data_IF_190075426970
#
_entry.id   IF_190075426970
#
_cell.length_a   1.000
_cell.length_b   1.000
_cell.length_c   1.000
_cell.angle_alpha   90.00
_cell.angle_beta   90.00
_cell.angle_gamma   90.00
#
_symmetry.space_group_name_H-M   'P 1'
#
loop_
_entity.id
_entity.type
_entity.pdbx_description
1 polymer ?
#
# COMPACT_ATOMS: atom_id res chain seq x y z
N UNK A 1 18.83 -3.09 18.88
CA UNK A 1 18.01 -3.88 18.51
C UNK A 1 16.85 -3.26 17.63
N UNK A 2 16.46 -3.14 16.44
CA UNK A 2 16.08 -2.57 16.27
C UNK A 2 14.53 -2.58 16.21
N UNK A 3 14.22 -1.68 16.04
CA UNK A 3 12.74 -2.04 15.82
C UNK A 3 12.59 -1.43 14.36
N UNK A 4 12.46 -2.55 13.79
CA UNK A 4 11.95 -2.30 12.28
C UNK A 4 10.36 -2.59 11.79
N UNK A 5 9.91 -1.99 11.24
CA UNK A 5 8.81 -2.68 10.58
C UNK A 5 8.63 -4.41 10.40
N UNK A 6 8.04 -4.85 11.42
CA UNK A 6 8.22 -5.96 11.15
C UNK A 6 7.59 -6.93 9.70
N UNK A 7 6.18 -6.24 9.77
CA UNK A 7 5.34 -6.44 7.98
C UNK A 7 5.76 -6.00 7.34
N UNK A 8 5.49 -6.11 6.02
CA UNK A 8 5.64 -5.31 4.95
C UNK A 8 4.67 -5.88 3.87
N UNK A 9 3.25 -4.87 3.41
CA UNK A 9 2.72 -5.12 2.48
C UNK A 9 3.46 -4.54 1.34
N UNK A 10 3.25 -5.67 0.74
CA UNK A 10 3.36 -4.94 -0.97
C UNK A 10 2.40 -5.19 -2.04
N UNK A 11 2.17 -3.99 -2.86
CA UNK A 11 0.81 -3.92 -3.79
C UNK A 11 1.21 -4.08 -5.07
N UNK A 12 0.54 -5.20 -5.76
CA UNK A 12 0.49 -5.04 -7.58
C UNK A 12 -0.31 -4.13 -7.65
N UNK A 13 -0.47 -3.22 -8.09
CA UNK A 13 -1.38 -1.76 -8.02
C UNK A 13 -1.99 -1.54 -9.32
N UNK A 14 -1.19 -2.63 -10.43
CA UNK A 14 -2.16 -2.84 -11.89
C UNK A 14 -3.50 -3.61 -11.01
N UNK A 15 -3.39 -4.47 -10.32
CA UNK A 15 -4.27 -5.78 -10.06
C UNK A 15 -5.14 -5.14 -9.30
N UNK A 16 -4.87 -4.19 -8.30
CA UNK A 16 -5.65 -3.55 -6.99
C UNK A 16 -6.54 -2.56 -7.90
N UNK A 17 -6.16 -1.92 -8.81
CA UNK A 17 -6.65 -0.55 -9.42
C UNK A 17 -7.94 -1.15 -10.36
N UNK A 18 -7.90 -2.84 -10.91
CA UNK A 18 -8.42 -3.50 -11.67
C UNK A 18 -9.47 -4.32 -11.16
N UNK A 19 -9.53 -4.72 -9.70
CA UNK A 19 -10.42 -5.34 -9.09
C UNK A 19 -11.45 -4.13 -8.14
N UNK A 20 -10.70 -3.32 -7.61
CA UNK A 20 -11.80 -2.29 -6.88
C UNK A 20 -12.36 -1.63 -8.01
N UNK A 21 -14.00 -1.68 -7.89
CA UNK A 21 -14.67 -1.09 -8.99
C UNK A 21 -14.35 0.46 -9.03
N UNK A 22 -14.27 1.08 -7.91
CA UNK A 22 -14.48 3.23 -7.92
C UNK A 22 -12.89 3.21 -8.66
N UNK A 23 -11.60 2.70 -8.09
CA UNK A 23 -10.47 2.84 -9.05
C UNK A 23 -10.57 2.01 -10.63
N UNK A 24 -11.34 0.76 -10.82
CA UNK A 24 -11.60 0.84 -12.08
C UNK A 24 -12.17 1.74 -13.07
N UNK A 25 -12.84 2.24 -12.49
CA UNK A 25 -14.24 3.28 -13.27
C UNK A 25 -12.72 4.26 -13.52
N UNK A 26 -12.12 4.93 -12.66
CA UNK A 26 -11.15 6.30 -12.76
C UNK A 26 -10.09 6.03 -13.19
N UNK A 27 -9.64 4.40 -13.54
CA UNK A 27 -8.88 4.05 -13.99
C UNK A 27 -8.70 4.52 -15.73
N UNK A 28 -9.82 3.95 -16.22
CA UNK A 28 -10.37 4.60 -17.34
C UNK A 28 -10.77 5.99 -17.94
N UNK A 29 -10.60 6.79 -17.20
CA UNK A 29 -10.67 8.30 -17.40
C UNK A 29 -9.66 8.81 -17.50
N UNK A 30 -9.02 8.25 -15.87
CA UNK A 30 -7.74 9.15 -15.81
C UNK A 30 -6.52 8.07 -14.88
N UNK A 31 -5.70 7.51 -15.59
CA UNK A 31 -4.75 6.79 -14.61
C UNK A 31 -3.94 7.41 -13.89
N UNK A 32 -3.43 8.43 -14.25
CA UNK A 32 -3.30 9.00 -12.52
C UNK A 32 -3.24 9.71 -11.75
N UNK A 33 -4.66 9.95 -12.04
CA UNK A 33 -5.18 10.43 -11.47
C UNK A 33 -5.59 9.02 -10.43
N UNK A 34 -5.84 7.66 -10.78
CA UNK A 34 -6.32 6.52 -10.48
C UNK A 34 -5.07 5.88 -9.12
N UNK A 35 -3.96 5.98 -10.34
CA UNK A 35 -2.58 5.89 -8.92
C UNK A 35 -2.51 6.45 -8.02
N UNK A 36 -2.40 7.41 -7.95
CA UNK A 36 -2.38 8.60 -7.14
C UNK A 36 -3.31 8.77 -5.65
N UNK A 37 -4.96 8.09 -6.25
CA UNK A 37 -5.73 8.20 -5.07
C UNK A 37 -5.26 6.76 -4.49
N UNK A 38 -5.03 5.53 -5.15
CA UNK A 38 -4.58 4.66 -4.39
C UNK A 38 -3.29 4.48 -3.91
N UNK A 39 -2.45 5.62 -4.33
CA UNK A 39 -0.87 5.73 -3.12
C UNK A 39 -1.60 6.00 -1.83
N UNK A 40 -2.33 7.36 -1.99
CA UNK A 40 -3.55 8.10 -0.76
C UNK A 40 -3.79 7.08 -0.03
N UNK A 41 -4.67 6.12 -0.42
CA UNK A 41 -5.40 5.43 0.37
C UNK A 41 -4.52 4.27 1.12
N UNK A 42 -3.39 3.97 0.49
CA UNK A 42 -2.77 2.83 0.92
C UNK A 42 -1.81 3.52 2.32
N UNK A 43 -1.53 4.65 2.30
CA UNK A 43 -0.75 5.62 3.09
C UNK A 43 -1.76 5.60 4.29
N UNK A 44 -3.30 5.31 4.07
CA UNK A 44 -4.15 4.95 5.22
C UNK A 44 -3.53 3.83 6.03
N UNK A 45 -3.91 2.88 5.31
CA UNK A 45 -2.84 1.42 6.03
C UNK A 45 -1.79 1.43 6.74
N UNK A 46 -1.02 2.66 6.20
CA UNK A 46 0.46 2.75 6.67
C UNK A 46 0.72 3.10 8.34
N UNK A 47 -0.07 4.63 8.01
CA UNK A 47 -0.34 4.86 9.18
C UNK A 47 -1.39 4.56 10.30
N UNK A 48 -2.37 3.62 9.91
CA UNK A 48 -3.07 3.12 11.19
C UNK A 48 -2.35 1.74 11.53
N UNK A 49 -1.86 0.99 10.59
CA UNK A 49 -1.23 -0.29 11.23
C UNK A 49 0.05 -0.18 11.58
N UNK A 50 0.75 1.01 11.03
CA UNK A 50 2.22 0.87 11.47
C UNK A 50 3.07 -0.20 10.92
N UNK A 51 2.91 -0.31 9.21
CA UNK A 51 3.38 -1.24 8.65
C UNK A 51 4.38 -1.12 7.41
N UNK A 52 5.14 -1.21 6.97
CA UNK A 52 5.94 -1.27 5.67
C UNK A 52 5.13 -1.36 4.51
N UNK A 53 4.78 -0.24 3.76
CA UNK A 53 4.29 -0.42 2.68
C UNK A 53 4.55 -0.06 1.33
N UNK A 54 4.71 -0.80 0.21
CA UNK A 54 5.53 -0.70 -0.65
C UNK A 54 4.12 -0.61 -2.18
N UNK A 55 4.15 -0.12 -2.88
CA UNK A 55 3.11 -0.05 -3.84
C UNK A 55 4.31 0.35 -5.19
N UNK A 56 3.73 -1.33 -6.20
CA UNK A 56 4.87 -1.21 -7.46
C UNK A 56 4.15 -1.23 -8.62
N UNK A 57 4.56 0.10 -9.05
CA UNK A 57 3.61 0.38 -10.62
C UNK A 57 4.36 -0.24 -11.87
N UNK A 58 3.91 -0.54 -12.88
CA UNK A 58 4.58 -1.11 -13.79
C UNK A 58 4.97 0.49 -14.45
N UNK A 59 6.40 0.62 -14.74
CA UNK A 59 6.72 1.93 -15.30
C UNK A 59 7.78 1.81 -16.91
N UNK A 60 8.33 2.42 -17.33
CA UNK A 60 8.52 2.81 -18.86
C UNK A 60 9.89 3.36 -18.87
N UNK A 61 10.83 3.22 -17.77
CA UNK A 61 12.03 3.46 -17.94
C UNK A 61 12.97 2.29 -18.19
N UNK A 62 14.14 2.63 -18.12
CA UNK A 62 15.07 1.55 -17.72
C UNK A 62 15.81 1.03 -16.14
N UNK A 63 15.69 2.01 -15.78
CA UNK A 63 15.69 1.67 -14.38
C UNK A 63 14.69 1.67 -13.04
N UNK A 64 14.74 1.18 -12.16
CA UNK A 64 13.84 1.16 -10.73
C UNK A 64 13.94 2.43 -10.33
N UNK A 65 12.78 3.22 -10.21
CA UNK A 65 12.54 4.84 -9.78
C UNK A 65 11.56 4.09 -8.48
N UNK A 66 12.02 4.63 -7.50
CA UNK A 66 11.62 4.65 -5.91
C UNK A 66 11.22 6.55 -5.52
N UNK A 67 9.85 6.68 -4.91
CA UNK A 67 9.14 7.24 -4.18
C UNK A 67 8.80 7.09 -2.39
N UNK A 68 9.00 8.43 -2.02
CA UNK A 68 8.26 8.32 -0.82
C UNK A 68 7.38 9.67 -0.69
N UNK A 69 6.47 9.16 -0.87
CA UNK A 69 5.05 10.26 -0.98
C UNK A 69 5.29 10.97 0.29
N UNK A 70 5.51 10.43 1.14
CA UNK A 70 5.08 11.08 2.62
C UNK A 70 6.39 11.28 3.35
N UNK A 71 7.80 11.01 2.55
CA UNK A 71 8.95 11.25 2.65
C UNK A 71 9.29 10.24 3.82
N UNK A 72 8.75 9.40 4.04
CA UNK A 72 8.94 8.13 5.25
C UNK A 72 9.65 6.92 4.39
N UNK A 73 10.50 6.41 4.56
CA UNK A 73 11.39 5.35 4.14
C UNK A 73 11.17 4.25 4.22
N UNK A 74 9.74 4.38 5.13
CA UNK A 74 8.60 3.16 5.15
C UNK A 74 7.49 3.24 4.56
N UNK A 75 6.95 3.98 3.57
CA UNK A 75 6.48 3.96 2.65
C UNK A 75 6.55 4.17 1.23
N UNK A 76 6.97 3.61 -0.08
CA UNK A 76 7.61 3.39 -1.04
C UNK A 76 6.44 3.35 -2.02
N UNK A 77 6.68 3.98 -2.97
CA UNK A 77 6.33 4.03 -4.66
C UNK A 77 7.37 3.61 -5.48
N UNK A 78 6.69 2.05 -5.87
CA UNK A 78 8.87 1.68 -6.65
C UNK A 78 8.16 1.30 -8.36
N UNK A 79 8.29 2.37 -9.23
CA UNK A 79 8.13 1.93 -10.83
C UNK A 79 9.18 0.99 -11.10
N UNK A 80 8.80 -0.03 -11.86
CA UNK A 80 9.51 -0.92 -12.26
C UNK A 80 10.16 -0.47 -13.27
N UNK A 81 11.09 -1.15 -14.55
CA UNK A 81 12.30 -0.82 -15.83
C UNK A 81 11.18 -1.49 -16.48
N UNK A 82 11.03 -0.88 -17.69
CA UNK A 82 10.30 -1.80 -18.69
C UNK A 82 10.70 -3.51 -19.17
N UNK A 83 11.60 -3.36 -18.34
CA UNK A 83 12.06 -4.75 -18.53
C UNK A 83 12.05 -6.00 -17.74
N UNK A 84 10.89 -5.45 -16.54
CA UNK A 84 10.61 -6.41 -15.35
C UNK A 84 8.93 -5.85 -15.29
N UNK A 85 8.15 -6.91 -14.76
CA UNK A 85 6.84 -6.81 -14.34
C UNK A 85 6.71 -6.33 -12.86
N UNK A 86 5.68 -6.13 -12.94
CA UNK A 86 5.55 -5.76 -10.77
C UNK A 86 5.47 -6.87 -10.34
N UNK A 87 5.13 -8.09 -11.18
CA UNK A 87 5.02 -9.63 -10.29
C UNK A 87 6.88 -9.99 -9.77
N UNK A 88 7.55 -9.38 -10.94
CA UNK A 88 9.22 -9.83 -10.77
C UNK A 88 9.94 -9.47 -9.70
N UNK A 89 9.56 -7.73 -9.49
CA UNK A 89 10.21 -6.84 -8.27
C UNK A 89 9.69 -7.26 -7.04
N UNK A 90 8.44 -7.63 -7.18
CA UNK A 90 7.28 -8.37 -5.78
C UNK A 90 7.97 -9.72 -5.29
N UNK A 91 8.10 -10.30 -6.34
CA UNK A 91 9.11 -11.80 -5.60
C UNK A 91 10.59 -11.27 -5.28
N UNK A 92 11.46 -10.11 -6.12
CA UNK A 92 12.48 -10.09 -5.84
C UNK A 92 12.45 -9.45 -4.32
N UNK A 93 11.62 -8.73 -4.00
CA UNK A 93 11.67 -7.99 -2.67
C UNK A 93 10.93 -9.42 -1.48
N UNK A 94 10.30 -10.16 -1.66
CA UNK A 94 9.88 -10.30 -1.19
C UNK A 94 10.76 -11.85 -0.77
N UNK A 95 12.02 -12.41 -1.75
CA UNK A 95 13.37 -13.09 -1.62
C UNK A 95 14.22 -12.41 -1.00
N UNK A 96 14.48 -11.35 -0.89
CA UNK A 96 15.42 -10.32 0.48
C UNK A 96 14.83 -10.28 1.38
N UNK A 97 13.58 -10.47 1.64
CA UNK A 97 12.85 -10.20 2.84
C UNK A 97 13.74 -11.33 3.94
N UNK A 98 14.06 -10.72 5.37
CA UNK A 98 14.90 -11.71 6.40
C UNK A 98 13.80 -12.69 6.51
N UNK A 99 12.39 -12.49 6.57
CA UNK A 99 11.12 -13.76 7.06
C UNK A 99 10.09 -13.20 5.88
N UNK A 100 10.30 -14.50 4.67
CA UNK A 100 9.20 -14.19 3.86
C UNK A 100 7.62 -13.84 4.88
N UNK A 101 7.29 -14.50 5.53
CA UNK A 101 6.09 -14.88 6.43
C UNK A 101 5.83 -13.32 7.04
N UNK A 102 6.75 -12.37 7.15
CA UNK A 102 6.05 -11.32 7.79
C UNK A 102 5.69 -10.25 5.73
N UNK A 103 5.63 -10.71 4.90
CA UNK A 103 5.33 -9.95 3.67
C UNK A 103 4.09 -10.40 3.71
N UNK A 104 3.16 -9.27 3.18
CA UNK A 104 1.78 -9.83 2.97
C UNK A 104 1.98 -8.83 1.44
N UNK A 105 1.20 -9.80 0.09
CA UNK A 105 0.96 -9.48 -1.07
C UNK A 105 -0.55 -9.17 -1.31
N UNK A 106 -0.91 -8.13 -2.00
CA UNK A 106 -2.30 -7.74 -2.33
C UNK A 106 -2.10 -8.12 -3.95
N UNK A 107 -2.56 -9.04 -4.48
CA UNK A 107 -2.81 -9.40 -6.22
C UNK A 107 -3.95 -9.89 -6.56
N UNK A 108 -4.65 -9.93 -7.80
CA UNK A 108 -5.48 -10.79 -7.94
C UNK A 108 -5.09 -11.77 -8.84
N UNK A 109 -3.91 -11.91 -8.97
CA UNK A 109 -3.29 -12.76 -10.20
C UNK A 109 -3.16 -14.17 -9.62
N UNK A 110 -3.66 -14.84 -9.92
CA UNK A 110 -3.56 -16.30 -9.14
C UNK A 110 -2.05 -17.09 -10.04
N UNK A 111 -1.55 -16.80 -10.58
CA UNK A 111 0.13 -17.37 -10.81
C UNK A 111 0.60 -16.78 -10.08
N UNK A 112 0.61 -15.40 -10.07
CA UNK A 112 1.29 -14.55 -9.28
C UNK A 112 0.66 -14.99 -7.57
N UNK A 113 -0.28 -15.43 -7.09
CA UNK A 113 -0.28 -15.78 -5.46
C UNK A 113 0.04 -17.17 -5.09
N UNK A 114 -0.12 -18.18 -6.37
CA UNK A 114 0.69 -19.27 -5.93
C UNK A 114 1.83 -19.21 -5.53
N UNK A 115 2.63 -18.51 -7.04
CA UNK A 115 4.61 -18.28 -6.49
C UNK A 115 4.90 -17.59 -5.08
N UNK A 116 3.64 -16.28 -4.46
CA UNK A 116 3.96 -15.92 -3.24
C UNK A 116 3.64 -17.07 -2.16
N UNK A 117 2.51 -17.51 -2.43
CA UNK A 117 2.74 -18.75 -1.47
C UNK A 117 3.46 -20.06 -1.32
N UNK A 118 4.29 -20.10 -2.43
CA UNK A 118 4.91 -21.07 -2.32
C UNK A 118 6.05 -20.55 -1.59
N UNK A 119 6.85 -19.17 -1.26
CA UNK A 119 7.59 -18.70 -0.95
C UNK A 119 7.49 -18.83 0.47
N UNK A 120 6.01 -18.41 1.03
CA UNK A 120 6.03 -18.54 2.38
C UNK A 120 5.43 -16.92 2.85
N UNK A 121 4.95 -16.31 1.93
CA UNK A 121 4.30 -14.98 2.02
C UNK A 121 2.64 -15.22 2.05
N UNK A 122 2.35 -14.00 2.71
CA UNK A 122 0.93 -14.44 2.35
C UNK A 122 0.16 -13.36 2.21
N UNK A 123 -0.65 -14.16 1.09
CA UNK A 123 -1.59 -13.71 -0.28
C UNK A 123 -2.65 -12.72 0.32
N UNK A 124 -3.52 -11.70 -0.21
CA UNK A 124 -3.84 -10.36 0.58
C UNK A 124 -4.80 -10.66 -0.99
N UNK A 125 -6.16 -10.63 -0.79
CA UNK A 125 -6.83 -10.57 -2.41
C UNK A 125 -7.12 -9.34 -2.04
N UNK A 126 -7.41 -8.58 -3.49
CA UNK A 126 -7.99 -7.44 -3.41
C UNK A 126 -8.60 -6.67 -2.77
N UNK A 127 -10.22 -7.32 -2.54
CA UNK A 127 -11.29 -7.13 -1.96
C UNK A 127 -10.97 -7.13 -0.22
N UNK A 128 -9.91 -8.09 0.12
CA UNK A 128 -9.82 -7.79 1.34
C UNK A 128 -8.55 -6.35 1.98
N UNK A 129 -7.95 -6.37 1.36
CA UNK A 129 -6.99 -4.81 1.03
C UNK A 129 -8.45 -3.93 0.97
N UNK A 130 -8.81 -3.97 0.00
CA UNK A 130 -9.61 -2.43 0.29
C UNK A 130 -10.43 -2.21 1.69
N UNK A 131 -11.09 -3.78 1.92
CA UNK A 131 -11.47 -3.51 3.20
C UNK A 131 -11.07 -2.89 4.68
N UNK A 132 -9.53 -3.31 4.29
CA UNK A 132 -8.24 -2.88 5.76
C UNK A 132 -8.49 -1.42 5.56
N UNK A 133 -8.16 -1.00 4.10
CA UNK A 133 -8.17 0.34 3.87
C UNK A 133 -9.33 1.45 4.04
N UNK A 134 -10.29 0.77 3.78
CA UNK A 134 -11.31 1.28 4.80
C UNK A 134 -11.51 1.72 6.11
N UNK A 135 -11.09 0.45 6.59
CA UNK A 135 -10.91 0.95 8.50
C UNK A 135 -10.15 1.42 8.44
N UNK A 136 -8.98 1.12 8.12
CA UNK A 136 -7.94 2.59 8.25
C UNK A 136 -7.87 3.85 8.27
N UNK A 137 -9.03 3.87 7.15
CA UNK A 137 -9.04 5.59 6.60
C UNK A 137 -10.51 6.05 8.12
N UNK A 138 -11.30 4.98 8.41
CA UNK A 138 -11.67 5.20 9.34
C UNK A 138 -11.03 5.57 10.67
N UNK A 139 -10.18 4.53 10.66
CA UNK A 139 -9.88 5.28 12.58
C UNK A 139 -9.13 5.99 12.25
N UNK A 140 -8.50 7.03 11.46
CA UNK A 140 -7.86 8.22 11.28
C UNK A 140 -8.56 9.30 11.81
N UNK A 141 -9.64 8.78 10.49
CA UNK A 141 -10.59 9.87 10.68
C UNK A 141 -12.11 10.04 12.27
N UNK A 142 -11.34 8.86 12.74
CA UNK A 142 -12.15 9.25 13.75
C UNK A 142 -11.02 10.01 14.82
N UNK A 143 -9.97 9.30 14.35
CA UNK A 143 -9.09 9.92 15.69
C UNK A 143 -8.46 11.58 15.55
N UNK A 144 -8.82 11.92 14.13
CA UNK A 144 -8.91 13.50 14.02
C UNK A 144 -9.86 14.21 14.41
N UNK A 145 -11.32 13.60 14.32
CA UNK A 145 -12.25 13.66 15.09
C UNK A 145 -12.04 14.09 16.49
N UNK A 146 -11.50 13.05 17.18
CA UNK A 146 -11.68 13.42 18.57
C UNK A 146 -10.83 14.43 18.99
N UNK A 147 -9.48 14.45 18.50
CA UNK A 147 -8.58 15.39 18.64
C UNK A 147 -9.07 17.14 18.41
N UNK A 148 -9.89 17.88 17.23
CA UNK A 148 -10.65 18.05 17.32
C UNK A 148 -11.72 18.76 18.17
N UNK A 149 -12.26 17.69 19.11
CA UNK A 149 -13.28 18.03 19.74
C UNK A 149 -12.72 18.48 21.53
N UNK A 150 -11.55 18.30 21.56
CA UNK A 150 -10.92 17.86 22.21
C UNK A 150 -10.17 19.62 22.60
N UNK A 151 -9.14 19.77 21.29
CA UNK A 151 -8.92 21.34 21.12
C UNK A 151 -9.98 22.04 21.20
N UNK A 152 -11.42 21.91 20.55
CA UNK A 152 -12.38 23.18 20.80
C UNK A 152 -12.86 23.16 22.24
N UNK A 153 -12.61 22.02 23.06
CA UNK A 153 -13.55 22.25 24.65
C UNK A 153 -12.24 23.24 25.43
N UNK A 154 -10.79 22.74 25.11
CA UNK A 154 -9.85 23.59 24.98
C UNK A 154 -10.10 24.72 24.82
N UNK A 155 -9.97 25.14 23.89
CA UNK A 155 -10.17 26.65 23.48
C UNK A 155 -11.24 27.32 24.46
N UNK A 156 -12.86 26.59 24.46
CA UNK A 156 -13.75 26.90 25.07
C UNK A 156 -13.64 27.28 26.67
N UNK A 157 -12.43 26.71 27.51
CA UNK A 157 -12.08 27.12 28.65
C UNK A 157 -11.26 28.35 29.20
N UNK A 158 -10.74 28.35 27.74
CA UNK A 158 -9.61 29.72 28.24
C UNK A 158 -10.19 31.22 27.70
N UNK A 159 -11.31 30.90 26.93
CA UNK A 159 -12.45 31.92 27.15
C UNK A 159 -13.17 32.08 28.00
#
# INVERSE_FOLDING_TARGET
MRVAFEKHLLVDAANVLHAWPDMRALLKRDRDAARSQLVQRLGAIHDAESMRVTVVIDGRGREIVVEHPSRQATFSVVYTPSSLTADDVIEQMVGRSPDASACEVATGDQAERSTIEATGAVWVPPMDLLARVERAEQRLSTKVTGLNRANAQDWRRRT
#
